data_IF_144457010975
#
_entry.id   IF_144457010975
#
_cell.length_a   1.000
_cell.length_b   1.000
_cell.length_c   1.000
_cell.angle_alpha   90.00
_cell.angle_beta   90.00
_cell.angle_gamma   90.00
#
_symmetry.space_group_name_H-M   'P 1'
#
loop_
_entity.id
_entity.type
_entity.pdbx_description
1 polymer ?
#
# COMPACT_ATOMS: atom_id res chain seq x y z
N UNK A 1 -24.68 -13.31 7.02
CA UNK A 1 -25.13 -12.15 7.72
C UNK A 1 -24.35 -11.31 7.44
N UNK A 2 -24.69 -9.81 7.35
CA UNK A 2 -23.58 -8.96 7.96
C UNK A 2 -23.75 -8.15 8.55
N UNK A 3 -22.71 -8.17 9.86
CA UNK A 3 -22.80 -7.77 11.06
C UNK A 3 -22.04 -6.64 11.51
N UNK A 4 -22.10 -5.65 12.25
CA UNK A 4 -21.45 -4.63 12.70
C UNK A 4 -21.10 -5.39 14.27
N UNK A 5 -19.74 -5.06 14.32
CA UNK A 5 -19.04 -5.36 16.20
C UNK A 5 -18.15 -3.85 16.44
N UNK A 6 -18.81 -3.60 17.95
CA UNK A 6 -17.66 -2.56 17.92
C UNK A 6 -17.50 -2.80 19.65
N UNK A 7 -16.25 -3.21 19.73
CA UNK A 7 -15.39 -3.19 21.14
C UNK A 7 -15.32 -2.12 22.35
N UNK A 8 -15.18 -2.67 23.23
CA UNK A 8 -14.89 -1.45 24.56
C UNK A 8 -13.49 -0.97 24.53
N UNK A 9 -13.60 -0.40 25.94
CA UNK A 9 -11.72 -0.15 26.52
C UNK A 9 -11.40 -0.50 26.72
N UNK A 10 -11.17 -2.14 27.15
CA UNK A 10 -10.76 -2.93 27.39
C UNK A 10 -10.37 -4.11 26.13
N UNK A 11 -9.55 -5.41 26.48
CA UNK A 11 -9.33 -6.17 25.63
C UNK A 11 -10.62 -6.42 24.86
N UNK A 12 -10.76 -6.97 23.31
CA UNK A 12 -11.59 -7.25 22.72
C UNK A 12 -11.36 -8.21 21.51
N UNK A 13 -11.98 -9.10 21.57
CA UNK A 13 -12.17 -10.50 20.50
C UNK A 13 -13.17 -10.15 19.64
N UNK A 14 -13.41 -9.90 18.41
CA UNK A 14 -14.01 -9.39 17.36
C UNK A 14 -14.33 -10.32 16.61
N UNK A 15 -15.14 -11.48 15.73
CA UNK A 15 -15.23 -12.20 15.13
C UNK A 15 -16.46 -12.34 14.12
N UNK A 16 -16.42 -11.73 12.67
CA UNK A 16 -17.38 -11.73 11.96
C UNK A 16 -17.74 -12.32 11.45
N UNK A 17 -17.43 -13.35 10.90
CA UNK A 17 -17.89 -15.03 10.37
C UNK A 17 -18.32 -15.25 8.89
N UNK A 18 -19.29 -14.73 8.59
CA UNK A 18 -19.59 -14.74 6.93
C UNK A 18 -20.08 -13.58 6.66
N UNK A 19 -19.99 -13.39 5.89
CA UNK A 19 -20.55 -11.82 5.10
C UNK A 19 -19.45 -10.69 5.02
N UNK A 20 -19.89 -9.89 4.62
CA UNK A 20 -19.39 -8.42 4.90
C UNK A 20 -19.72 -7.53 6.20
N UNK A 21 -18.76 -8.05 6.85
CA UNK A 21 -18.83 -7.71 8.46
C UNK A 21 -18.12 -6.08 8.52
N UNK A 22 -18.42 -5.38 9.50
CA UNK A 22 -17.74 -4.06 10.35
C UNK A 22 -17.30 -4.17 11.37
N UNK A 23 -16.27 -4.17 11.92
CA UNK A 23 -15.79 -4.50 13.05
C UNK A 23 -14.97 -3.54 13.67
N UNK A 24 -14.66 -3.24 14.87
CA UNK A 24 -13.79 -1.48 15.33
C UNK A 24 -13.95 -1.78 16.78
N UNK A 25 -12.41 -1.88 17.12
CA UNK A 25 -12.25 -1.81 18.59
C UNK A 25 -12.20 -0.87 19.47
N UNK A 26 -12.67 0.43 18.77
CA UNK A 26 -13.08 1.29 19.23
C UNK A 26 -11.82 2.12 19.42
N UNK A 27 -11.49 3.50 20.70
CA UNK A 27 -10.58 3.95 21.46
C UNK A 27 -10.02 3.18 22.58
N UNK A 28 -10.17 2.25 22.64
CA UNK A 28 -9.54 1.39 24.12
C UNK A 28 -8.11 1.22 24.46
N UNK A 29 -7.34 1.09 25.44
CA UNK A 29 -6.22 0.68 25.69
C UNK A 29 -6.20 -0.64 25.60
N UNK A 30 -6.80 -1.77 25.79
CA UNK A 30 -6.57 -2.79 25.47
C UNK A 30 -6.22 -3.52 24.14
N UNK A 31 -5.35 -4.52 23.63
CA UNK A 31 -5.00 -4.95 22.86
C UNK A 31 -6.01 -5.70 22.33
N UNK A 32 -6.72 -5.18 21.17
CA UNK A 32 -7.82 -5.97 20.49
C UNK A 32 -7.07 -7.59 19.63
N UNK A 33 -8.02 -8.37 19.34
CA UNK A 33 -7.91 -9.44 17.98
C UNK A 33 -9.41 -8.76 16.77
N UNK A 34 -9.24 -8.78 15.83
CA UNK A 34 -10.07 -8.50 14.77
C UNK A 34 -10.28 -9.76 14.24
N UNK A 35 -11.42 -10.64 13.52
CA UNK A 35 -11.24 -11.34 12.84
C UNK A 35 -12.06 -11.09 11.67
N UNK A 36 -12.40 -11.18 10.54
CA UNK A 36 -13.02 -10.66 9.79
C UNK A 36 -13.79 -12.19 9.32
N UNK A 37 -12.90 -12.93 8.82
CA UNK A 37 -12.99 -14.37 8.53
C UNK A 37 -13.65 -14.40 6.56
N UNK A 38 -15.10 -14.97 6.64
CA UNK A 38 -15.10 -14.90 4.99
C UNK A 38 -15.81 -13.68 4.56
N UNK A 39 -15.59 -13.43 3.83
CA UNK A 39 -16.61 -11.94 2.71
C UNK A 39 -15.36 -10.71 3.17
N UNK A 40 -16.08 -9.53 2.19
CA UNK A 40 -15.47 -8.30 2.17
C UNK A 40 -15.56 -7.97 3.70
N UNK A 41 -14.48 -7.78 4.27
CA UNK A 41 -14.97 -7.16 5.50
C UNK A 41 -14.08 -5.80 5.63
N UNK A 42 -14.61 -4.96 6.60
CA UNK A 42 -14.01 -3.87 7.47
C UNK A 42 -13.75 -3.83 8.89
N UNK A 43 -12.30 -4.07 9.28
CA UNK A 43 -11.51 -4.26 10.11
C UNK A 43 -10.57 -2.45 10.54
N UNK A 44 -11.26 -2.15 12.15
CA UNK A 44 -10.49 -1.06 13.12
C UNK A 44 -10.23 -1.38 13.85
N UNK A 45 -8.40 -1.39 14.20
CA UNK A 45 -7.87 -1.63 15.20
C UNK A 45 -7.87 -1.13 16.09
N UNK A 46 -8.61 0.85 16.03
CA UNK A 46 -8.10 1.44 17.01
C UNK A 46 -6.58 2.15 17.47
N UNK A 47 -6.27 2.55 18.20
CA UNK A 47 -5.71 3.00 18.75
C UNK A 47 -4.07 2.16 19.77
N UNK A 48 -4.79 1.10 20.04
CA UNK A 48 -4.07 -0.03 20.53
C UNK A 48 -2.85 -0.52 20.39
N UNK A 49 -2.09 -1.56 20.46
CA UNK A 49 -1.06 -2.94 19.60
C UNK A 49 -2.37 -3.88 19.03
N UNK A 50 -2.96 -3.97 18.14
CA UNK A 50 -4.05 -5.13 17.75
C UNK A 50 -3.88 -5.98 16.56
N UNK A 51 -3.98 -6.81 16.66
CA UNK A 51 -3.92 -8.36 15.35
C UNK A 51 -5.15 -8.46 14.87
N UNK A 52 -4.64 -7.78 13.54
CA UNK A 52 -6.10 -7.31 12.71
C UNK A 52 -6.10 -8.63 11.44
N UNK A 53 -6.76 -9.59 11.19
CA UNK A 53 -7.04 -10.66 10.45
C UNK A 53 -8.20 -10.55 9.48
N UNK A 54 -8.15 -10.40 8.03
CA UNK A 54 -9.17 -10.37 7.28
C UNK A 54 -9.68 -11.45 6.86
N UNK A 55 -9.06 -12.40 6.36
CA UNK A 55 -9.73 -13.90 6.23
C UNK A 55 -9.48 -14.07 4.67
N UNK A 56 -10.37 -14.97 4.03
CA UNK A 56 -11.02 -14.69 2.67
C UNK A 56 -12.17 -13.67 2.14
N UNK A 57 -11.48 -12.92 1.33
CA UNK A 57 -12.87 -11.98 1.09
C UNK A 57 -11.29 -10.89 0.31
N UNK A 58 -11.52 -9.31 -0.51
CA UNK A 58 -11.56 -8.11 -0.46
C UNK A 58 -11.65 -7.22 0.86
N UNK A 59 -10.71 -7.59 1.72
CA UNK A 59 -10.97 -7.03 2.96
C UNK A 59 -10.34 -5.40 3.21
N UNK A 60 -10.61 -4.63 4.00
CA UNK A 60 -10.16 -3.24 4.52
C UNK A 60 -9.67 -3.32 5.84
N UNK A 61 -8.10 -3.32 6.50
CA UNK A 61 -7.24 -3.40 7.74
C UNK A 61 -6.80 -2.06 7.84
N UNK A 62 -7.24 -1.80 8.81
CA UNK A 62 -6.74 0.41 9.62
C UNK A 62 -6.25 -0.09 10.88
N UNK A 63 -5.34 0.38 11.26
CA UNK A 63 -5.30 0.59 12.59
C UNK A 63 -4.41 2.11 12.72
N UNK A 64 -4.16 2.70 14.61
CA UNK A 64 -3.91 3.93 14.70
C UNK A 64 -2.29 3.72 14.89
N UNK A 65 -2.03 4.99 15.99
CA UNK A 65 -0.54 5.24 15.99
C UNK A 65 0.37 4.17 16.64
N UNK A 66 0.03 2.71 16.74
CA UNK A 66 1.05 1.84 17.33
C UNK A 66 1.09 0.61 16.77
N UNK A 67 2.36 -0.25 17.17
CA UNK A 67 2.51 -1.14 16.03
C UNK A 67 1.53 -1.90 16.64
N UNK A 68 0.97 -2.43 15.12
CA UNK A 68 0.21 -3.43 14.85
C UNK A 68 0.92 -4.99 14.02
N UNK A 69 -0.11 -5.98 13.95
CA UNK A 69 -0.11 -6.92 13.10
C UNK A 69 -1.24 -7.42 12.07
N UNK A 70 -1.21 -7.41 10.64
CA UNK A 70 -2.41 -7.68 9.80
C UNK A 70 -1.74 -8.53 8.69
N UNK A 71 -2.72 -9.55 9.04
CA UNK A 71 -2.61 -10.83 8.01
C UNK A 71 -4.09 -10.93 7.15
N UNK A 72 -3.66 -10.54 5.75
CA UNK A 72 -4.87 -10.66 4.60
C UNK A 72 -4.61 -11.46 3.65
N UNK A 73 -5.96 -12.39 3.30
CA UNK A 73 -5.66 -13.03 2.21
C UNK A 73 -6.58 -12.80 0.88
N UNK A 74 -6.39 -11.97 -0.10
CA UNK A 74 -6.74 -11.91 -1.41
C UNK A 74 -6.03 -10.38 -1.77
N UNK A 75 -7.32 -9.91 -2.29
CA UNK A 75 -7.19 -8.70 -3.35
C UNK A 75 -7.45 -7.03 -1.52
N UNK A 76 -6.25 -7.12 -0.83
CA UNK A 76 -6.84 -6.35 0.47
C UNK A 76 -6.05 -5.00 0.64
N UNK A 77 -6.51 -3.92 1.36
CA UNK A 77 -6.42 -2.74 1.60
C UNK A 77 -5.78 -2.55 2.71
N UNK A 78 -4.70 -2.34 3.06
CA UNK A 78 -3.73 -2.46 4.61
C UNK A 78 -2.96 -1.06 5.03
N UNK A 79 -3.85 -0.13 5.81
CA UNK A 79 -2.73 1.04 6.45
C UNK A 79 -2.71 0.76 7.90
N UNK A 80 -1.23 0.34 8.33
CA UNK A 80 -0.55 0.58 8.97
C UNK A 80 -0.67 1.81 10.20
N UNK A 81 -0.38 2.84 9.41
CA UNK A 81 -0.55 4.08 10.15
C UNK A 81 0.63 4.50 10.65
N UNK A 82 0.71 4.95 11.77
CA UNK A 82 2.53 5.23 12.49
C UNK A 82 3.03 4.05 13.73
N UNK A 83 3.64 4.03 13.91
CA UNK A 83 4.54 3.25 14.47
C UNK A 83 4.72 1.94 14.11
N UNK A 84 5.72 0.69 14.68
CA UNK A 84 6.57 -0.51 13.86
C UNK A 84 5.74 -1.28 13.81
N UNK A 85 5.24 -1.68 12.36
CA UNK A 85 3.47 -2.51 12.19
C UNK A 85 4.54 -3.42 11.60
N UNK A 86 3.58 -4.97 11.55
CA UNK A 86 3.83 -6.33 10.57
C UNK A 86 2.84 -6.57 9.69
N UNK A 87 2.92 -5.92 8.12
CA UNK A 87 2.19 -5.96 7.26
C UNK A 87 2.41 -7.34 6.40
N UNK A 88 1.12 -8.43 6.33
CA UNK A 88 1.72 -9.26 5.83
C UNK A 88 -0.06 -9.65 4.99
N UNK A 89 0.69 -9.50 3.78
CA UNK A 89 -0.54 -10.00 2.70
C UNK A 89 -0.88 -11.32 1.83
N UNK A 90 0.06 -12.41 2.92
CA UNK A 90 0.02 -13.93 2.44
C UNK A 90 0.14 -14.64 1.46
N UNK A 91 0.61 -13.87 0.37
CA UNK A 91 0.73 -14.28 -0.78
C UNK A 91 -0.04 -13.81 -1.73
N UNK A 92 -1.00 -12.93 -1.17
CA UNK A 92 -2.00 -12.13 -2.07
C UNK A 92 -1.94 -10.88 -2.65
N UNK A 93 -2.98 -10.61 -3.49
CA UNK A 93 -2.87 -9.43 -4.15
C UNK A 93 -3.04 -7.95 -3.57
N UNK A 94 -2.67 -8.11 -2.18
CA UNK A 94 -2.90 -7.01 -1.53
C UNK A 94 -2.06 -5.50 -1.61
N UNK A 95 -2.45 -4.49 -1.15
CA UNK A 95 -2.18 -3.04 -1.12
C UNK A 95 -1.74 -2.74 0.26
N UNK A 96 -0.42 -1.70 0.14
CA UNK A 96 -0.25 -1.24 1.06
C UNK A 96 -0.53 0.86 0.98
N UNK A 97 -1.16 1.00 2.22
CA UNK A 97 -1.08 2.37 1.69
C UNK A 97 -0.52 3.10 3.29
N UNK A 98 0.49 4.45 2.40
CA UNK A 98 1.47 4.76 3.29
C UNK A 98 1.09 6.55 2.87
N UNK A 99 0.17 7.26 3.86
CA UNK A 99 -0.07 8.95 3.37
C UNK A 99 0.12 9.47 4.29
N UNK A 100 0.39 9.75 5.81
CA UNK A 100 0.93 10.54 6.57
C UNK A 100 2.07 11.40 6.35
N UNK A 101 3.28 10.53 6.44
CA UNK A 101 4.46 10.59 6.15
C UNK A 101 5.50 10.82 5.00
N UNK A 102 6.15 11.48 4.30
CA UNK A 102 7.04 10.91 3.30
C UNK A 102 7.78 9.50 3.74
N UNK A 103 7.51 8.77 2.65
CA UNK A 103 8.16 7.20 3.11
C UNK A 103 9.43 6.47 1.72
N UNK A 104 10.12 5.94 2.91
CA UNK A 104 10.32 5.03 1.97
C UNK A 104 10.25 3.20 1.95
N UNK A 105 9.79 2.25 0.67
CA UNK A 105 9.45 1.43 0.36
C UNK A 105 10.15 0.58 -0.08
N UNK A 106 10.59 -0.95 0.31
CA UNK A 106 11.29 -1.38 -0.24
C UNK A 106 10.86 -2.44 -0.09
N UNK A 107 9.61 -3.31 -1.26
CA UNK A 107 9.25 -4.55 -1.22
C UNK A 107 10.01 -5.70 -1.12
N UNK A 108 11.10 -5.67 -1.78
CA UNK A 108 11.91 -6.52 -2.47
C UNK A 108 12.92 -7.17 -0.88
N UNK A 109 13.19 -6.16 -0.15
CA UNK A 109 13.49 -6.21 1.33
C UNK A 109 12.39 -6.69 2.49
N UNK A 110 11.23 -6.07 1.96
CA UNK A 110 10.27 -6.17 3.06
C UNK A 110 10.24 -5.20 4.15
N UNK A 111 10.33 -3.84 3.93
CA UNK A 111 10.42 -3.04 4.75
C UNK A 111 9.48 -1.62 4.34
N UNK A 112 9.24 -1.06 5.12
CA UNK A 112 8.84 0.37 4.88
C UNK A 112 9.29 1.34 5.94
N UNK A 113 9.90 2.60 5.82
CA UNK A 113 10.19 3.83 6.60
C UNK A 113 9.46 4.35 6.69
N UNK A 114 9.29 5.87 7.60
CA UNK A 114 8.74 7.16 7.17
C UNK A 114 7.78 7.37 8.13
N UNK A 115 6.71 6.20 8.46
CA UNK A 115 5.31 6.50 9.19
C UNK A 115 5.60 5.14 10.33
N UNK A 116 7.14 4.74 10.54
CA UNK A 116 7.49 3.88 11.71
C UNK A 116 9.01 3.09 11.16
N UNK A 117 8.82 1.66 11.48
CA UNK A 117 10.03 0.60 11.00
C UNK A 117 8.79 -0.44 10.48
N UNK A 118 8.55 -0.55 9.96
CA UNK A 118 7.84 -1.03 8.93
C UNK A 118 8.54 -2.33 8.40
N UNK A 119 7.58 -3.83 8.84
CA UNK A 119 7.86 -5.20 7.96
C UNK A 119 6.65 -5.39 6.91
N UNK A 120 6.88 -5.65 5.77
CA UNK A 120 5.77 -5.58 4.87
C UNK A 120 6.06 -6.67 4.14
N UNK A 121 5.24 -7.92 3.97
CA UNK A 121 5.72 -8.81 3.31
C UNK A 121 4.42 -9.37 1.95
N UNK A 122 4.66 -9.90 1.16
CA UNK A 122 3.56 -10.17 0.48
C UNK A 122 2.36 -9.30 0.06
N UNK A 123 3.24 -8.05 -0.21
CA UNK A 123 2.17 -6.70 -1.20
C UNK A 123 2.67 -6.69 -2.25
N UNK A 124 1.92 -6.57 -3.08
CA UNK A 124 2.28 -6.25 -4.53
C UNK A 124 1.66 -4.68 -4.98
N UNK A 125 1.03 -4.17 -4.11
CA UNK A 125 0.57 -3.17 -4.28
C UNK A 125 1.15 -2.01 -3.60
N UNK A 126 1.15 -0.85 -3.65
CA UNK A 126 1.74 0.33 -3.04
C UNK A 126 0.97 1.64 -3.07
N UNK A 127 0.22 2.32 -2.29
CA UNK A 127 -0.34 3.81 -2.55
C UNK A 127 0.76 4.68 -1.80
N UNK A 128 1.24 5.86 -2.25
CA UNK A 128 1.97 6.81 -1.50
C UNK A 128 0.82 7.66 -1.41
N UNK A 129 1.37 8.95 -0.88
CA UNK A 129 0.58 10.19 -0.72
C UNK A 129 0.91 11.34 -1.25
N UNK A 130 0.92 13.04 -0.52
CA UNK A 130 1.28 14.43 -1.62
C UNK A 130 2.57 14.40 -0.37
N UNK A 131 3.74 13.36 -0.72
CA UNK A 131 5.30 13.54 0.02
C UNK A 131 5.94 13.41 -0.94
N UNK A 132 7.22 13.92 -0.62
CA UNK A 132 8.16 13.29 -1.94
C UNK A 132 8.57 11.90 -0.73
N UNK A 133 8.61 10.63 -1.89
CA UNK A 133 8.55 9.24 -1.59
C UNK A 133 8.91 8.36 -2.50
N UNK A 134 10.06 7.18 -1.79
CA UNK A 134 10.53 6.68 -2.54
C UNK A 134 10.16 5.25 -2.65
N UNK A 135 9.80 4.55 -3.65
CA UNK A 135 9.38 3.30 -3.35
C UNK A 135 9.91 2.12 -4.22
N UNK A 136 10.09 0.81 -3.96
CA UNK A 136 11.20 -0.30 -4.48
C UNK A 136 10.26 -1.10 -4.35
N UNK A 137 10.10 -1.33 -5.62
CA UNK A 137 9.44 -2.92 -6.13
C UNK A 137 10.12 -4.43 -5.69
N UNK A 138 9.47 -4.99 -6.19
CA UNK A 138 9.63 -6.90 -6.28
C UNK A 138 10.24 -7.22 -7.39
N UNK A 139 10.67 -8.11 -7.92
CA UNK A 139 10.90 -8.64 -9.11
C UNK A 139 9.50 -9.55 -9.82
N UNK A 140 8.45 -9.04 -9.21
CA UNK A 140 7.43 -9.65 -9.81
C UNK A 140 6.27 -8.30 -9.94
N UNK A 141 5.48 -8.47 -11.29
CA UNK A 141 4.53 -7.45 -11.51
C UNK A 141 4.25 -6.70 -9.76
N UNK A 142 4.20 -5.27 -9.98
CA UNK A 142 4.00 -4.58 -8.86
C UNK A 142 2.97 -3.58 -9.12
N UNK A 143 1.80 -3.03 -8.60
CA UNK A 143 1.48 -2.02 -8.81
C UNK A 143 1.18 -0.83 -7.89
N UNK A 144 2.27 0.22 -8.21
CA UNK A 144 2.62 1.61 -7.13
C UNK A 144 1.86 2.77 -7.85
N UNK A 145 1.22 3.57 -7.24
CA UNK A 145 0.27 4.46 -7.09
C UNK A 145 1.04 5.41 -6.26
N UNK A 146 1.95 7.09 -7.07
CA UNK A 146 2.47 7.90 -6.08
C UNK A 146 1.22 9.37 -5.84
N UNK A 147 1.77 10.18 -5.49
CA UNK A 147 0.79 11.40 -4.96
C UNK A 147 1.45 13.00 -5.57
N UNK A 148 1.22 13.67 -5.09
CA UNK A 148 2.02 14.97 -5.14
C UNK A 148 3.37 14.77 -4.35
N UNK A 149 4.60 15.62 -4.62
CA UNK A 149 5.68 15.67 -4.67
C UNK A 149 7.05 15.03 -5.21
N UNK A 150 7.98 15.56 -5.39
CA UNK A 150 9.23 14.66 -5.92
C UNK A 150 9.41 13.15 -5.88
N UNK A 151 8.62 12.19 -6.35
CA UNK A 151 8.61 10.85 -5.86
C UNK A 151 9.84 10.15 -6.95
N UNK A 152 10.13 9.12 -5.99
CA UNK A 152 11.17 7.93 -6.79
C UNK A 152 10.68 6.90 -6.43
N UNK A 153 10.64 6.16 -8.10
CA UNK A 153 10.16 4.63 -8.18
C UNK A 153 11.45 3.66 -9.21
N UNK A 154 11.63 2.88 -8.26
CA UNK A 154 12.09 1.81 -8.56
C UNK A 154 11.56 0.22 -8.81
N UNK A 155 10.55 0.03 -9.77
CA UNK A 155 10.12 -0.95 -9.54
C UNK A 155 10.67 -2.60 -10.43
N UNK A 156 11.57 -2.59 -10.59
CA UNK A 156 12.88 -3.33 -10.41
C UNK A 156 12.59 -4.28 -11.66
N UNK A 157 11.53 -5.15 -11.53
CA UNK A 157 11.16 -6.48 -12.51
C UNK A 157 9.96 -6.99 -12.32
N UNK A 158 9.64 -7.71 -13.40
CA UNK A 158 8.05 -8.26 -14.12
C UNK A 158 7.46 -7.10 -14.58
N UNK A 159 6.18 -7.12 -15.62
CA UNK A 159 5.62 -6.21 -15.78
C UNK A 159 4.94 -5.62 -14.86
N UNK A 160 5.56 -4.13 -14.83
CA UNK A 160 4.63 -2.97 -13.59
C UNK A 160 4.07 -2.39 -14.31
N UNK A 161 3.30 -1.48 -13.24
CA UNK A 161 2.34 -0.09 -13.33
C UNK A 161 2.28 0.88 -12.57
N UNK A 162 3.18 1.47 -12.66
CA UNK A 162 3.77 2.95 -11.98
C UNK A 162 2.78 4.07 -12.39
N UNK A 163 2.21 4.71 -11.66
CA UNK A 163 1.01 5.82 -11.57
C UNK A 163 1.50 6.76 -11.06
N UNK A 164 1.67 8.47 -11.52
CA UNK A 164 1.19 9.18 -9.95
C UNK A 164 -0.34 9.25 -10.43
N UNK A 165 -0.64 9.24 -9.36
CA UNK A 165 -2.24 10.20 -9.74
C UNK A 165 -2.93 11.84 -9.53
N UNK A 166 -1.98 12.54 -9.28
CA UNK A 166 -2.17 13.87 -9.25
C UNK A 166 -2.61 14.41 -10.45
N UNK A 167 -3.46 15.30 -10.20
CA UNK A 167 -4.27 15.97 -11.10
C UNK A 167 -4.64 17.63 -11.10
N UNK A 168 -3.07 18.10 -10.42
CA UNK A 168 -3.12 19.39 -10.22
C UNK A 168 -2.04 19.86 -10.75
N UNK A 169 -2.02 21.68 -11.34
CA UNK A 169 -0.88 22.16 -12.04
C UNK A 169 0.50 22.28 -10.79
N UNK A 170 0.68 21.79 -10.31
CA UNK A 170 1.71 21.51 -9.63
C UNK A 170 1.81 19.94 -9.15
N UNK A 171 1.75 19.20 -10.04
CA UNK A 171 2.28 17.56 -9.42
C UNK A 171 4.17 17.89 -9.59
N UNK A 172 4.63 17.10 -8.95
CA UNK A 172 5.93 16.74 -8.57
C UNK A 172 6.75 16.35 -9.67
N UNK A 173 8.38 16.95 -10.01
CA UNK A 173 8.96 16.30 -10.52
C UNK A 173 9.67 14.61 -10.23
N UNK A 174 8.79 13.82 -11.03
CA UNK A 174 8.85 12.34 -10.77
C UNK A 174 10.48 11.75 -11.46
N UNK A 175 10.58 10.78 -10.70
CA UNK A 175 11.51 9.58 -11.48
C UNK A 175 11.41 8.31 -11.48
N UNK A 176 10.36 7.78 -12.37
CA UNK A 176 9.56 6.03 -12.44
C UNK A 176 10.92 5.35 -13.51
N UNK A 177 11.54 3.99 -12.81
CA UNK A 177 12.28 3.17 -13.39
C UNK A 177 11.60 2.00 -13.38
N UNK A 178 11.19 1.51 -14.56
CA UNK A 178 10.65 0.01 -14.45
C UNK A 178 11.39 -1.48 -14.66
N UNK A 179 12.46 -0.97 -15.24
CA UNK A 179 13.45 -2.09 -15.08
C UNK A 179 13.58 -3.29 -16.10
N UNK A 180 12.85 -4.67 -15.36
CA UNK A 180 12.55 -5.67 -16.29
C UNK A 180 11.43 -5.89 -16.96
N UNK A 181 10.97 -6.27 -17.83
CA UNK A 181 9.28 -6.37 -18.18
C UNK A 181 8.81 -5.63 -19.33
N UNK A 182 7.30 -5.77 -19.32
CA UNK A 182 6.72 -4.87 -20.11
C UNK A 182 5.75 -4.03 -19.05
N UNK A 183 7.00 -2.96 -19.48
CA UNK A 183 6.44 -1.81 -17.88
C UNK A 183 5.29 -0.39 -18.48
N UNK A 184 4.64 0.03 -17.46
CA UNK A 184 3.21 1.21 -18.13
C UNK A 184 3.76 2.03 -16.65
N UNK A 185 4.27 3.24 -16.92
CA UNK A 185 5.08 4.13 -16.59
C UNK A 185 3.77 5.39 -16.50
N UNK A 186 3.65 6.22 -16.20
CA UNK A 186 3.04 7.54 -15.89
C UNK A 186 3.30 8.31 -14.88
N UNK A 187 4.04 9.58 -15.09
CA UNK A 187 4.10 10.70 -14.57
C UNK A 187 3.20 11.85 -14.13
N UNK A 188 2.22 11.72 -15.24
CA UNK A 188 1.25 12.76 -14.82
C UNK A 188 1.61 13.83 -15.15
N UNK A 189 1.53 15.23 -14.49
CA UNK A 189 1.96 16.48 -14.32
C UNK A 189 3.19 16.72 -13.50
N UNK A 190 4.06 17.78 -14.79
CA UNK A 190 5.36 17.69 -13.72
C UNK A 190 6.49 17.56 -14.91
N UNK A 191 7.58 17.75 -14.02
CA UNK A 191 9.22 17.11 -15.63
C UNK A 191 9.30 16.30 -14.78
N UNK A 192 9.03 15.07 -15.38
CA UNK A 192 9.31 13.30 -15.21
C UNK A 192 10.31 13.00 -15.78
N UNK A 193 11.13 11.98 -15.20
CA UNK A 193 11.75 11.55 -15.60
C UNK A 193 11.19 9.64 -15.68
N UNK A 194 11.00 9.11 -16.51
CA UNK A 194 10.18 7.82 -16.92
C UNK A 194 11.60 7.11 -17.45
N UNK A 195 11.91 5.84 -17.07
CA UNK A 195 12.82 4.79 -17.73
C UNK A 195 11.97 3.33 -17.96
N UNK A 196 11.63 3.11 -18.79
CA UNK A 196 11.10 1.62 -19.17
C UNK A 196 11.98 0.69 -18.61
N UNK A 197 13.48 0.66 -19.32
CA UNK A 197 14.45 -0.35 -18.83
C UNK A 197 14.32 -1.43 -20.41
N UNK A 198 14.42 -3.02 -19.89
CA UNK A 198 14.03 -3.93 -20.58
C UNK A 198 12.92 -4.00 -20.79
N UNK A 199 12.40 -4.08 -22.09
CA UNK A 199 11.30 -5.11 -22.47
C UNK A 199 10.35 -4.15 -23.34
N UNK A 200 8.58 -3.83 -23.37
CA UNK A 200 8.07 -3.09 -24.20
C UNK A 200 7.22 -2.28 -23.12
N UNK A 201 7.92 -1.01 -23.19
CA UNK A 201 7.78 -0.31 -21.98
C UNK A 201 6.28 0.91 -22.75
N UNK A 202 5.69 1.03 -22.32
CA UNK A 202 4.50 2.59 -22.30
C UNK A 202 4.95 3.30 -21.29
N UNK A 203 5.11 4.96 -21.97
CA UNK A 203 5.35 5.99 -20.65
C UNK A 203 4.58 6.74 -21.10
N UNK A 204 4.18 7.65 -20.09
CA UNK A 204 3.35 8.79 -20.38
C UNK A 204 3.16 10.41 -19.72
N UNK A 205 3.94 11.22 -20.22
CA UNK A 205 4.69 12.28 -19.04
C UNK A 205 4.10 13.55 -19.22
N UNK A 206 2.82 13.67 -19.52
CA UNK A 206 1.16 14.33 -19.20
C UNK A 206 1.44 15.72 -20.01
N UNK A 207 2.65 16.37 -19.68
CA UNK A 207 3.06 18.09 -20.63
C UNK A 207 4.39 17.78 -21.51
N UNK A 208 5.41 16.49 -21.26
CA UNK A 208 6.30 16.36 -21.99
C UNK A 208 6.69 15.53 -23.35
N UNK A 209 7.65 15.35 -24.37
CA UNK A 209 8.28 14.28 -24.80
C UNK A 209 9.56 13.99 -24.56
N UNK A 210 9.92 14.20 -23.30
CA UNK A 210 11.30 13.55 -22.82
C UNK A 210 11.73 13.08 -21.86
N UNK A 211 10.01 11.96 -21.26
CA UNK A 211 10.30 11.00 -20.12
C UNK A 211 10.27 9.40 -20.75
N UNK A 212 10.95 9.28 -22.04
CA UNK A 212 10.59 7.44 -21.97
C UNK A 212 11.79 7.46 -22.80
N UNK A 213 13.21 6.89 -22.25
CA UNK A 213 14.45 6.34 -22.84
C UNK A 213 13.98 5.01 -22.30
N UNK A 214 14.03 4.66 -24.46
CA UNK A 214 13.62 3.11 -24.47
C UNK A 214 14.89 2.73 -25.06
N UNK A 215 15.72 1.93 -23.99
CA UNK A 215 16.81 1.12 -24.06
C UNK A 215 16.78 -0.20 -24.87
N UNK A 216 16.77 -0.30 -26.14
CA UNK A 216 16.45 -1.26 -26.96
C UNK A 216 17.62 -2.51 -27.06
#
# INVERSE_FOLDING_TARGET
ENDTLLGGPDLDLLIGGKGSDRLSAGNGNGPNQLYGNAGDDLLQGGESKDRLEGGPGDDILRAGPHPHKYWAYGRDVLRGGSGDDLIDGQNGNACAIFVTSPVQVDLGNGRATGEGSDSVIGIRCVQTAGKDDVVVGTNKRDVITTGLGDDTVFARGGPDWVMDNTRSRSGGDDIFYGGRGDDSLSGMEGYDTLRGGSGFDGCSDGESTQGCERVS
#
